data_IF_898417720105
#
_entry.id   IF_898417720105
#
_cell.length_a   1.000
_cell.length_b   1.000
_cell.length_c   1.000
_cell.angle_alpha   90.00
_cell.angle_beta   90.00
_cell.angle_gamma   90.00
#
_symmetry.space_group_name_H-M   'P 1'
#
loop_
_entity.id
_entity.type
_entity.pdbx_description
1 polymer ?
#
# COMPACT_ATOMS: atom_id res chain seq x y z
N UNK A 1 -15.99 12.32 -70.04
CA UNK A 1 -16.30 11.39 -68.83
C UNK A 1 -16.67 12.58 -67.49
N UNK A 2 -17.76 12.19 -67.23
CA UNK A 2 -18.54 12.70 -65.84
C UNK A 2 -18.13 12.00 -64.67
N UNK A 3 -17.85 12.92 -63.91
CA UNK A 3 -17.39 12.38 -62.32
C UNK A 3 -18.48 12.11 -62.02
N UNK A 4 -19.01 11.30 -61.31
CA UNK A 4 -20.00 10.81 -60.77
C UNK A 4 -20.06 11.10 -59.16
N UNK A 5 -20.53 12.80 -59.23
CA UNK A 5 -21.20 12.97 -57.83
C UNK A 5 -22.09 11.90 -56.91
N UNK A 6 -21.18 11.32 -56.29
CA UNK A 6 -21.94 10.33 -55.14
C UNK A 6 -22.72 11.27 -53.90
N UNK A 7 -23.69 10.77 -53.66
CA UNK A 7 -24.88 11.88 -53.38
C UNK A 7 -24.27 11.57 -51.82
N UNK A 8 -23.92 12.54 -50.58
CA UNK A 8 -24.28 12.13 -49.57
C UNK A 8 -25.32 11.86 -48.73
N UNK A 9 -25.32 10.51 -48.29
CA UNK A 9 -26.66 10.50 -47.60
C UNK A 9 -26.77 10.76 -46.60
N UNK A 10 -27.41 12.18 -45.84
CA UNK A 10 -28.13 12.46 -44.66
C UNK A 10 -28.45 10.80 -43.47
N UNK A 11 -27.41 10.52 -42.72
CA UNK A 11 -27.98 9.74 -41.66
C UNK A 11 -28.57 10.30 -40.79
N UNK A 12 -29.59 10.10 -40.28
CA UNK A 12 -30.27 10.69 -38.95
C UNK A 12 -29.50 10.18 -37.89
N UNK A 13 -28.40 11.39 -37.40
CA UNK A 13 -27.79 11.21 -36.10
C UNK A 13 -28.51 11.15 -35.11
N UNK A 14 -29.42 11.86 -35.04
CA UNK A 14 -30.00 12.24 -33.47
C UNK A 14 -30.77 10.61 -33.28
N UNK A 15 -31.58 10.18 -34.20
CA UNK A 15 -31.83 8.94 -33.43
C UNK A 15 -30.44 8.05 -32.96
N UNK A 16 -29.91 7.99 -33.58
CA UNK A 16 -28.54 7.28 -33.32
C UNK A 16 -27.94 8.07 -31.75
N UNK A 17 -27.79 8.86 -31.94
CA UNK A 17 -27.47 9.50 -30.40
C UNK A 17 -28.80 9.17 -29.06
N UNK A 18 -29.62 9.52 -29.28
CA UNK A 18 -31.08 9.33 -28.83
C UNK A 18 -31.05 7.51 -28.06
N UNK A 19 -30.93 7.14 -28.61
CA UNK A 19 -30.55 5.63 -28.41
C UNK A 19 -29.32 5.37 -27.85
N UNK A 20 -28.23 5.71 -28.19
CA UNK A 20 -26.67 5.48 -27.50
C UNK A 20 -27.05 6.44 -26.24
N UNK A 21 -27.54 7.32 -26.22
CA UNK A 21 -27.81 8.27 -24.63
C UNK A 21 -28.19 7.38 -23.44
N UNK A 22 -29.35 6.45 -24.32
CA UNK A 22 -30.42 5.78 -23.48
C UNK A 22 -29.47 4.21 -23.12
N UNK A 23 -28.80 3.72 -24.02
CA UNK A 23 -28.10 3.19 -23.48
C UNK A 23 -26.76 3.59 -22.12
N UNK A 24 -26.57 4.49 -22.44
CA UNK A 24 -25.67 4.98 -21.38
C UNK A 24 -25.91 5.17 -20.03
N UNK A 25 -27.37 5.81 -20.19
CA UNK A 25 -28.47 6.08 -18.96
C UNK A 25 -28.98 4.50 -18.12
N UNK A 26 -28.91 3.72 -19.19
CA UNK A 26 -29.35 2.08 -18.45
C UNK A 26 -27.67 1.39 -18.03
N UNK A 27 -26.87 1.57 -18.04
CA UNK A 27 -25.59 1.08 -17.64
C UNK A 27 -25.38 1.80 -16.59
N UNK A 28 -25.59 3.19 -16.35
CA UNK A 28 -25.13 4.25 -15.18
C UNK A 28 -26.66 3.98 -14.17
N UNK A 29 -27.71 3.73 -14.35
CA UNK A 29 -28.48 3.21 -13.33
C UNK A 29 -28.34 2.21 -12.97
N UNK A 30 -28.06 0.35 -13.07
CA UNK A 30 -27.13 -0.37 -13.08
C UNK A 30 -26.05 -0.40 -11.73
N UNK A 31 -25.02 0.63 -12.15
CA UNK A 31 -23.84 0.93 -11.60
C UNK A 31 -24.47 2.08 -10.41
N UNK A 32 -25.10 2.42 -9.60
CA UNK A 32 -25.84 3.18 -9.17
C UNK A 32 -26.36 2.14 -7.88
N UNK A 33 -27.08 1.76 -8.32
CA UNK A 33 -27.34 0.16 -7.86
C UNK A 33 -26.74 -0.78 -6.97
N UNK A 34 -25.94 -0.64 -8.02
CA UNK A 34 -24.52 -2.03 -7.35
C UNK A 34 -23.42 -1.22 -6.54
N UNK A 35 -23.20 0.23 -6.42
CA UNK A 35 -22.75 1.10 -5.76
C UNK A 35 -23.48 0.93 -4.24
N UNK A 36 -25.01 1.48 -4.51
CA UNK A 36 -25.69 1.27 -3.20
C UNK A 36 -25.88 0.33 -2.47
N UNK A 37 -26.04 -0.92 -3.67
CA UNK A 37 -25.84 -2.68 -2.03
C UNK A 37 -24.51 -2.06 -2.03
N UNK A 38 -23.31 -2.29 -2.43
CA UNK A 38 -22.05 -1.93 -1.65
C UNK A 38 -21.59 -1.69 -0.56
N UNK A 39 -22.06 -0.19 -0.51
CA UNK A 39 -22.38 1.10 0.24
C UNK A 39 -22.97 0.24 1.48
N UNK A 40 -24.40 0.37 1.22
CA UNK A 40 -24.97 -0.47 2.42
C UNK A 40 -24.30 -1.79 3.13
N UNK A 41 -24.22 -2.54 2.62
CA UNK A 41 -22.90 -3.53 3.28
C UNK A 41 -21.92 -2.89 3.67
N UNK A 42 -21.34 -1.77 3.31
CA UNK A 42 -19.67 -1.60 4.19
C UNK A 42 -20.23 -0.59 4.86
N UNK A 43 -21.33 0.39 5.06
CA UNK A 43 -22.11 1.20 6.37
C UNK A 43 -22.77 0.62 7.20
N UNK A 44 -23.90 -0.80 6.78
CA UNK A 44 -24.68 -1.15 7.87
C UNK A 44 -24.53 -2.45 8.15
N UNK A 45 -24.31 -3.07 7.09
CA UNK A 45 -24.42 -4.60 7.80
C UNK A 45 -22.64 -4.96 7.85
N UNK A 46 -21.91 -4.76 7.51
CA UNK A 46 -20.36 -5.20 8.08
C UNK A 46 -20.31 -5.08 9.31
N UNK A 47 -20.64 -3.19 9.67
CA UNK A 47 -19.93 -3.07 11.15
C UNK A 47 -21.40 -3.76 11.98
N UNK A 48 -22.38 -3.73 11.55
CA UNK A 48 -23.62 -4.58 12.46
C UNK A 48 -22.78 -6.14 13.05
N UNK A 49 -22.02 -6.88 11.87
CA UNK A 49 -22.05 -7.97 12.00
C UNK A 49 -20.97 -7.86 12.91
N UNK A 50 -19.37 -7.23 12.32
CA UNK A 50 -18.43 -7.19 13.39
C UNK A 50 -18.86 -7.02 14.77
N UNK A 51 -19.65 -5.47 14.98
CA UNK A 51 -19.81 -5.72 16.35
C UNK A 51 -20.86 -7.07 17.27
N UNK A 52 -21.41 -7.41 16.43
CA UNK A 52 -22.62 -8.60 16.85
C UNK A 52 -21.33 -9.85 17.41
N UNK A 53 -20.31 -10.13 16.07
CA UNK A 53 -19.33 -11.04 16.23
C UNK A 53 -18.33 -10.53 17.78
N UNK A 54 -17.70 -9.70 17.88
CA UNK A 54 -17.34 -8.97 19.14
C UNK A 54 -18.13 -9.19 20.12
N UNK A 55 -19.30 -9.09 20.40
CA UNK A 55 -19.75 -9.40 21.63
C UNK A 55 -20.40 -11.11 21.46
N UNK A 56 -20.31 -11.46 21.24
CA UNK A 56 -20.87 -13.06 21.01
C UNK A 56 -20.10 -13.80 21.06
N UNK A 57 -18.47 -13.50 19.69
CA UNK A 57 -17.52 -14.73 20.15
C UNK A 57 -16.43 -13.62 20.49
N UNK A 58 -16.40 -12.74 20.72
CA UNK A 58 -15.35 -11.82 21.52
C UNK A 58 -14.25 -12.43 22.44
N UNK A 59 -15.19 -13.07 23.45
CA UNK A 59 -13.79 -13.40 24.64
C UNK A 59 -13.61 -14.42 24.09
N UNK A 60 -14.07 -15.75 23.21
CA UNK A 60 -13.29 -17.05 22.69
C UNK A 60 -12.20 -16.32 21.88
N UNK A 61 -12.30 -15.45 20.97
CA UNK A 61 -11.31 -14.74 20.25
C UNK A 61 -10.29 -14.49 20.94
N UNK A 62 -10.51 -13.91 22.25
CA UNK A 62 -9.48 -13.01 23.01
C UNK A 62 -8.74 -14.36 23.83
N UNK A 63 -9.32 -14.91 23.61
CA UNK A 63 -8.89 -16.46 24.58
C UNK A 63 -7.41 -17.02 23.29
N UNK A 64 -7.85 -17.54 22.43
CA UNK A 64 -6.99 -17.53 21.23
C UNK A 64 -6.29 -17.16 20.65
N UNK A 65 -6.23 -15.61 20.96
CA UNK A 65 -5.40 -14.45 20.54
C UNK A 65 -4.14 -14.58 21.76
N UNK A 66 -4.63 -14.65 23.13
CA UNK A 66 -3.71 -14.85 24.44
C UNK A 66 -2.88 -16.09 24.04
N UNK A 67 -3.48 -17.53 23.67
CA UNK A 67 -3.06 -18.56 23.68
C UNK A 67 -2.00 -18.21 22.39
N UNK A 68 -1.95 -17.74 21.62
CA UNK A 68 -1.49 -17.57 20.33
C UNK A 68 0.35 -17.11 20.84
N UNK A 69 -0.41 -15.32 21.12
CA UNK A 69 0.94 -14.79 21.72
C UNK A 69 1.76 -15.23 22.96
N UNK A 70 1.06 -16.21 23.59
CA UNK A 70 2.62 -16.99 24.62
C UNK A 70 2.69 -18.18 24.04
N UNK A 71 2.22 -19.12 22.81
CA UNK A 71 2.63 -19.75 21.85
C UNK A 71 4.09 -19.09 20.95
N UNK A 72 3.76 -17.41 20.70
CA UNK A 72 5.04 -16.96 19.75
C UNK A 72 5.97 -16.86 20.84
N UNK A 73 5.61 -16.42 22.22
CA UNK A 73 6.35 -15.89 22.91
C UNK A 73 7.74 -16.94 23.41
N UNK A 74 6.50 -18.45 23.42
CA UNK A 74 7.60 -19.42 24.03
C UNK A 74 8.77 -20.01 22.89
N UNK A 75 8.29 -19.98 21.45
CA UNK A 75 8.84 -20.51 20.31
C UNK A 75 10.28 -19.10 20.03
N UNK A 76 9.93 -18.35 20.65
CA UNK A 76 11.21 -17.11 20.45
C UNK A 76 12.25 -17.62 21.17
N UNK A 77 11.84 -17.93 22.72
CA UNK A 77 12.71 -17.96 23.61
C UNK A 77 13.60 -19.41 23.10
N UNK A 78 12.51 -20.64 22.76
CA UNK A 78 12.92 -21.72 22.13
C UNK A 78 14.04 -21.52 21.00
N UNK A 79 13.71 -20.63 20.07
CA UNK A 79 14.62 -20.73 19.08
C UNK A 79 16.01 -19.67 18.97
N UNK A 80 15.60 -18.62 20.02
CA UNK A 80 16.91 -18.26 20.14
C UNK A 80 17.77 -19.17 21.12
N UNK A 81 17.37 -19.99 22.23
CA UNK A 81 18.36 -20.92 22.50
C UNK A 81 18.95 -21.98 21.71
N UNK A 82 18.16 -22.59 20.58
CA UNK A 82 18.79 -22.91 19.46
C UNK A 82 19.69 -22.14 18.20
N UNK A 83 19.31 -20.96 18.09
CA UNK A 83 20.35 -20.05 17.74
C UNK A 83 21.87 -20.03 18.41
N UNK A 84 21.81 -19.49 20.36
CA UNK A 84 22.84 -19.93 20.83
C UNK A 84 24.05 -20.88 20.50
N UNK A 85 23.07 -22.16 20.55
CA UNK A 85 23.26 -23.27 20.54
C UNK A 85 24.43 -23.52 19.64
N UNK A 86 23.57 -23.44 18.69
CA UNK A 86 24.51 -23.72 16.82
C UNK A 86 25.56 -22.37 16.86
N UNK A 87 25.38 -21.07 16.90
CA UNK A 87 26.70 -19.93 17.03
C UNK A 87 27.59 -20.32 17.72
N UNK A 88 27.25 -20.57 18.91
CA UNK A 88 28.18 -20.62 19.89
C UNK A 88 28.76 -22.32 20.53
N UNK A 89 28.12 -23.03 19.16
CA UNK A 89 28.52 -24.46 19.65
C UNK A 89 28.40 -25.28 20.89
N UNK A 90 27.52 -25.15 21.82
CA UNK A 90 27.17 -25.46 23.02
C UNK A 90 26.28 -26.38 22.95
N UNK A 91 25.77 -27.20 24.23
CA UNK A 91 24.44 -27.38 24.17
C UNK A 91 23.39 -26.72 24.75
N UNK A 92 21.83 -27.18 23.88
CA UNK A 92 21.01 -26.61 24.11
C UNK A 92 20.81 -26.27 25.48
N UNK A 93 20.54 -27.14 26.85
CA UNK A 93 20.83 -26.94 28.42
C UNK A 93 21.65 -25.38 28.67
N UNK A 94 23.03 -25.37 27.87
CA UNK A 94 24.00 -23.92 27.88
C UNK A 94 23.59 -23.07 27.60
N UNK A 95 23.39 -23.32 26.41
CA UNK A 95 22.81 -22.24 25.60
C UNK A 95 21.59 -20.93 26.77
N UNK A 96 20.91 -22.30 27.04
CA UNK A 96 19.46 -21.29 27.83
C UNK A 96 19.64 -20.93 29.14
N UNK A 97 21.10 -21.41 30.15
CA UNK A 97 21.36 -20.48 31.10
C UNK A 97 22.24 -19.46 30.52
N UNK A 98 22.27 -19.46 29.46
CA UNK A 98 23.22 -18.29 28.97
C UNK A 98 22.19 -16.93 28.21
N UNK A 99 21.23 -17.50 27.77
CA UNK A 99 20.02 -16.70 27.48
C UNK A 99 19.21 -16.26 28.95
N UNK A 100 19.11 -16.74 29.86
CA UNK A 100 18.93 -16.03 30.96
C UNK A 100 19.83 -15.32 31.81
N UNK A 101 20.64 -15.48 31.24
CA UNK A 101 22.06 -14.96 32.33
C UNK A 101 21.85 -13.53 31.40
N UNK A 102 21.80 -13.51 29.98
CA UNK A 102 21.91 -12.27 29.14
C UNK A 102 20.25 -11.41 29.60
N UNK A 103 19.17 -11.99 29.72
CA UNK A 103 18.04 -11.14 30.33
C UNK A 103 18.40 -10.47 32.03
N UNK A 104 19.01 -11.21 32.68
CA UNK A 104 19.09 -10.62 34.00
C UNK A 104 19.60 -9.70 33.55
N UNK A 105 20.92 -9.34 33.06
CA UNK A 105 21.67 -8.61 32.89
C UNK A 105 21.32 -7.17 32.18
N UNK A 106 20.65 -7.96 30.93
CA UNK A 106 19.76 -6.62 30.52
C UNK A 106 18.34 -5.70 31.37
N UNK A 107 17.34 -6.74 32.45
CA UNK A 107 17.13 -5.79 33.40
C UNK A 107 18.10 -5.12 34.18
N UNK A 108 19.10 -5.11 34.44
CA UNK A 108 19.70 -4.71 35.34
C UNK A 108 20.17 -3.28 34.91
N UNK A 109 20.48 -3.68 33.78
CA UNK A 109 21.09 -1.77 32.65
C UNK A 109 20.27 -1.49 32.52
N UNK A 110 18.63 -1.62 32.30
CA UNK A 110 17.97 -0.96 32.13
C UNK A 110 17.20 0.17 33.17
N UNK A 111 17.21 -0.87 34.37
CA UNK A 111 17.18 -0.32 35.87
C UNK A 111 17.93 0.82 36.26
N UNK A 112 19.23 0.70 36.12
CA UNK A 112 20.28 1.94 36.28
C UNK A 112 19.84 3.22 35.07
N UNK A 113 20.12 2.69 34.06
CA UNK A 113 19.70 4.30 33.31
C UNK A 113 18.10 5.17 33.33
N UNK A 114 17.60 4.49 33.73
CA UNK A 114 16.33 5.44 34.49
C UNK A 114 16.57 6.19 35.74
N UNK A 115 17.73 6.24 36.36
CA UNK A 115 17.64 6.95 37.43
C UNK A 115 18.40 8.22 37.54
N UNK A 116 19.15 8.42 36.50
CA UNK A 116 20.37 9.27 36.34
C UNK A 116 20.10 10.67 34.68
N UNK A 117 18.78 10.84 34.59
CA UNK A 117 18.44 11.65 33.89
C UNK A 117 17.43 12.28 34.08
N UNK A 118 17.44 12.88 34.89
CA UNK A 118 16.76 14.11 35.79
C UNK A 118 17.35 14.92 36.10
N UNK A 119 18.01 16.31 35.30
CA UNK A 119 19.15 17.11 35.60
C UNK A 119 20.09 17.08 35.07
N UNK A 120 20.14 17.46 33.87
CA UNK A 120 21.19 18.45 33.02
C UNK A 120 20.30 19.14 31.43
N UNK A 121 19.70 20.39 31.60
CA UNK A 121 19.56 21.22 30.84
C UNK A 121 20.81 21.80 30.43
N UNK A 122 21.19 21.60 29.04
CA UNK A 122 22.25 22.21 28.85
C UNK A 122 21.38 22.74 27.07
N UNK A 123 21.72 24.17 26.65
CA UNK A 123 21.72 24.62 25.57
C UNK A 123 21.88 24.14 24.17
N UNK A 124 21.57 24.29 23.53
CA UNK A 124 22.13 24.72 21.56
C UNK A 124 22.55 23.61 21.10
N UNK A 125 21.84 23.42 19.83
CA UNK A 125 22.31 23.61 19.03
C UNK A 125 21.52 23.42 17.77
N UNK A 126 20.75 24.59 17.25
CA UNK A 126 19.78 24.94 15.70
C UNK A 126 20.73 24.80 14.88
N UNK A 127 20.03 22.83 14.27
CA UNK A 127 20.23 22.63 13.13
C UNK A 127 19.34 22.60 12.56
N UNK A 128 19.57 23.99 11.47
CA UNK A 128 18.86 24.43 10.42
C UNK A 128 19.20 23.46 9.19
N UNK A 129 18.04 22.61 9.06
CA UNK A 129 17.68 21.47 7.83
C UNK A 129 17.45 22.32 6.84
N UNK A 130 18.18 22.92 6.02
CA UNK A 130 18.29 23.61 4.63
C UNK A 130 17.89 22.30 3.80
N UNK A 131 17.02 22.27 3.12
CA UNK A 131 16.54 21.24 2.02
C UNK A 131 18.02 21.50 1.11
N UNK A 132 18.68 20.55 1.47
CA UNK A 132 19.74 20.43 0.21
C UNK A 132 19.28 20.04 -1.04
N UNK A 133 18.78 20.29 -1.91
CA UNK A 133 18.84 19.93 -3.65
C UNK A 133 19.50 19.66 -3.62
N UNK A 134 19.34 18.14 -3.90
CA UNK A 134 20.03 16.83 -3.74
C UNK A 134 20.92 16.82 -5.68
N UNK A 135 22.36 17.55 -5.29
CA UNK A 135 22.90 17.23 -6.58
C UNK A 135 23.66 16.21 -6.50
N UNK A 136 23.24 15.03 -7.24
CA UNK A 136 23.55 13.64 -7.49
C UNK A 136 24.87 13.47 -6.71
N UNK A 137 24.97 12.34 -6.60
CA UNK A 137 26.50 12.15 -5.88
C UNK A 137 27.10 10.66 -7.03
N UNK A 138 28.03 10.55 -7.65
CA UNK A 138 28.79 9.68 -9.20
C UNK A 138 28.67 8.74 -8.32
N UNK A 139 29.24 7.39 -8.77
CA UNK A 139 29.19 6.33 -8.29
C UNK A 139 30.58 6.09 -7.71
N UNK A 140 31.28 7.08 -8.55
CA UNK A 140 32.77 6.97 -7.76
C UNK A 140 32.80 7.46 -6.45
N UNK A 141 32.18 8.54 -6.14
CA UNK A 141 32.49 9.41 -5.06
C UNK A 141 31.53 8.43 -4.03
N UNK A 142 30.45 7.96 -4.19
CA UNK A 142 29.72 7.08 -3.17
C UNK A 142 30.66 6.07 -2.66
N UNK A 143 32.23 5.45 -3.78
CA UNK A 143 32.66 4.32 -3.29
C UNK A 143 33.72 5.19 -2.16
N UNK A 144 34.12 5.98 -1.82
CA UNK A 144 35.33 7.12 -1.37
C UNK A 144 34.61 7.52 -0.36
N UNK A 145 32.87 7.38 0.17
CA UNK A 145 31.99 7.33 1.11
C UNK A 145 32.64 6.55 2.58
N UNK A 146 32.65 7.28 3.91
CA UNK A 146 32.66 6.23 5.08
C UNK A 146 31.51 4.65 4.90
N UNK A 147 31.55 3.62 5.47
CA UNK A 147 30.88 2.76 5.18
C UNK A 147 29.51 2.78 6.01
N UNK A 148 29.40 3.55 6.75
CA UNK A 148 28.42 3.90 7.42
C UNK A 148 27.21 4.53 6.27
N UNK A 149 27.89 5.35 5.88
CA UNK A 149 26.97 6.75 4.89
C UNK A 149 26.83 5.39 3.53
N UNK A 150 27.58 4.33 3.05
CA UNK A 150 27.28 3.64 1.99
C UNK A 150 25.91 2.66 2.44
N UNK A 151 26.01 1.99 3.37
CA UNK A 151 24.86 1.28 4.12
C UNK A 151 23.30 1.88 3.91
N UNK A 152 23.83 3.45 4.71
CA UNK A 152 22.24 4.15 4.56
C UNK A 152 21.84 4.48 3.11
N UNK A 153 22.57 4.76 2.29
CA UNK A 153 22.49 4.74 1.11
C UNK A 153 22.22 3.41 -0.54
N UNK A 154 22.34 2.39 0.98
CA UNK A 154 21.81 1.03 0.33
C UNK A 154 20.59 0.80 0.66
N UNK A 155 20.11 0.91 2.03
CA UNK A 155 19.27 0.54 2.83
C UNK A 155 17.95 0.93 1.74
N UNK A 156 18.25 3.26 2.09
CA UNK A 156 17.65 3.61 0.89
C UNK A 156 17.21 3.01 -0.64
N UNK A 157 18.15 2.36 -1.31
CA UNK A 157 17.75 2.16 -2.48
C UNK A 157 16.88 1.16 -2.68
N UNK A 158 17.03 -0.15 -1.57
CA UNK A 158 16.31 -1.12 -1.40
C UNK A 158 14.58 -1.09 -0.68
N UNK A 159 14.87 0.19 -0.42
CA UNK A 159 13.46 0.89 -0.03
C UNK A 159 12.24 0.55 -0.64
N UNK A 160 13.59 1.81 -1.85
CA UNK A 160 12.60 2.47 -3.24
C UNK A 160 12.48 1.05 -4.66
N UNK A 161 13.76 0.39 -4.06
CA UNK A 161 13.27 -1.35 -5.10
C UNK A 161 11.92 -1.70 -4.74
N UNK A 162 11.64 -2.16 -3.30
CA UNK A 162 10.47 -2.84 -2.50
C UNK A 162 9.27 -2.13 -2.92
N UNK A 163 9.29 -0.42 -3.38
CA UNK A 163 7.77 0.23 -3.13
C UNK A 163 8.24 0.17 -4.98
N UNK A 164 8.59 0.16 -5.88
CA UNK A 164 8.59 0.03 -7.10
C UNK A 164 8.02 -1.22 -8.01
N UNK A 165 8.20 -2.29 -6.63
CA UNK A 165 7.91 -3.83 -7.11
C UNK A 165 6.39 -3.98 -6.70
N UNK A 166 5.88 -2.99 -5.64
CA UNK A 166 4.69 -2.95 -5.38
C UNK A 166 3.55 -1.88 -6.30
N UNK A 167 4.22 -0.96 -6.89
CA UNK A 167 3.89 0.16 -7.45
C UNK A 167 3.30 -0.52 -9.53
N UNK A 168 4.28 -1.78 -9.63
CA UNK A 168 4.31 -1.79 -11.18
C UNK A 168 5.20 -1.34 -11.85
N UNK A 169 6.02 0.05 -11.13
CA UNK A 169 6.88 0.94 -11.87
C UNK A 169 8.08 -0.17 -11.57
N UNK A 170 8.90 0.21 -13.04
CA UNK A 170 10.29 -0.02 -12.86
C UNK A 170 11.71 0.58 -11.99
N UNK A 171 12.11 0.11 -11.03
CA UNK A 171 12.67 0.17 -10.26
C UNK A 171 14.07 1.11 -11.09
N UNK A 172 14.35 2.42 -10.23
CA UNK A 172 15.79 3.25 -11.11
C UNK A 172 16.64 2.15 -10.89
N UNK A 173 17.75 1.89 -11.42
CA UNK A 173 19.47 1.46 -11.54
C UNK A 173 20.05 2.29 -10.41
N UNK A 174 21.11 1.67 -10.00
CA UNK A 174 21.40 2.32 -9.18
C UNK A 174 22.28 3.92 -9.51
N UNK A 175 22.70 3.64 -10.34
CA UNK A 175 23.33 4.63 -11.09
C UNK A 175 22.51 5.57 -11.24
N UNK A 176 21.27 5.47 -11.48
CA UNK A 176 20.21 6.41 -11.83
C UNK A 176 19.59 7.00 -10.63
N UNK A 177 19.52 6.49 -9.72
CA UNK A 177 19.49 6.48 -8.07
C UNK A 177 20.18 7.69 -7.47
N UNK A 178 21.41 7.37 -7.63
CA UNK A 178 22.62 7.82 -7.27
C UNK A 178 22.66 9.45 -8.23
N UNK A 179 22.42 9.51 -9.60
CA UNK A 179 22.55 10.79 -10.20
C UNK A 179 21.13 11.81 -9.72
N UNK A 180 20.35 11.56 -9.47
CA UNK A 180 19.29 11.99 -9.24
C UNK A 180 18.22 12.86 -10.55
N UNK A 181 16.82 13.26 -10.04
CA UNK A 181 16.25 13.19 -11.35
C UNK A 181 17.30 14.49 -12.18
N UNK A 182 16.81 13.82 -13.85
CA UNK A 182 17.56 14.14 -14.83
C UNK A 182 17.20 16.16 -14.63
N UNK A 183 18.09 16.40 -15.28
CA UNK A 183 17.89 17.98 -15.37
C UNK A 183 16.88 18.03 -16.66
N UNK A 184 15.77 19.28 -16.11
CA UNK A 184 15.10 19.24 -16.91
C UNK A 184 15.85 20.44 -18.39
N UNK A 185 15.28 19.54 -19.40
CA UNK A 185 16.38 20.57 -20.65
C UNK A 185 15.35 21.51 -21.11
N UNK A 186 15.90 22.70 -20.93
CA UNK A 186 15.28 23.84 -21.83
C UNK A 186 15.29 23.93 -23.29
N UNK A 187 13.94 24.20 -23.85
CA UNK A 187 13.41 23.60 -25.28
C UNK A 187 14.41 24.68 -25.92
N UNK A 188 15.67 23.61 -26.80
CA UNK A 188 16.66 24.67 -27.44
C UNK A 188 16.12 25.18 -29.15
N UNK A 189 16.21 26.19 -28.97
CA UNK A 189 16.29 27.24 -30.21
C UNK A 189 17.07 26.51 -31.46
N UNK A 190 16.24 26.10 -32.32
CA UNK A 190 17.12 26.08 -33.49
C UNK A 190 16.69 26.74 -34.54
N UNK A 191 17.94 27.75 -34.96
CA UNK A 191 17.95 28.37 -36.03
C UNK A 191 17.58 28.42 -37.27
N UNK A 192 16.48 29.43 -38.11
CA UNK A 192 16.62 29.45 -39.71
C UNK A 192 17.98 28.82 -40.30
N UNK A 193 17.44 28.46 -41.15
CA UNK A 193 18.39 28.59 -43.00
C UNK A 193 17.41 28.95 -43.39
N UNK A 194 17.20 29.50 -44.71
CA UNK A 194 16.57 30.50 -45.72
C UNK A 194 17.67 29.60 -46.64
N UNK A 195 17.00 29.48 -47.52
CA UNK A 195 17.22 28.78 -49.11
C UNK A 195 16.28 29.55 -50.05
N UNK A 196 16.31 30.13 -51.17
CA UNK A 196 15.99 31.17 -51.97
C UNK A 196 15.45 30.16 -53.12
N UNK A 197 14.15 29.98 -53.62
CA UNK A 197 13.79 30.05 -55.09
C UNK A 197 12.72 28.70 -55.32
N UNK A 198 11.65 29.11 -55.15
CA UNK A 198 10.52 28.43 -55.93
C UNK A 198 9.29 28.95 -55.72
N UNK A 199 8.36 29.04 -57.21
CA UNK A 199 7.72 30.14 -57.56
C UNK A 199 6.45 29.80 -56.44
N UNK A 200 5.26 30.92 -56.21
CA UNK A 200 3.94 30.15 -55.10
C UNK A 200 3.06 30.51 -55.58
N UNK A 201 2.37 29.93 -56.87
CA UNK A 201 1.10 30.08 -57.31
C UNK A 201 -0.22 28.77 -57.91
N UNK A 202 0.41 27.91 -57.62
CA UNK A 202 -0.52 26.87 -58.18
C UNK A 202 -1.06 25.97 -57.40
N UNK A 203 -0.57 25.23 -56.30
CA UNK A 203 -0.77 24.50 -55.22
C UNK A 203 -1.08 24.84 -53.72
N UNK A 204 -1.81 25.95 -53.69
CA UNK A 204 -2.49 26.41 -52.19
C UNK A 204 -3.39 25.37 -51.85
N UNK A 205 -4.05 24.85 -52.65
CA UNK A 205 -5.14 23.99 -52.63
C UNK A 205 -5.17 22.52 -51.95
N UNK A 206 -4.53 21.88 -51.67
CA UNK A 206 -4.53 20.57 -51.53
C UNK A 206 -3.81 20.29 -50.65
N UNK A 207 -2.81 20.97 -49.67
CA UNK A 207 -1.92 20.92 -48.90
C UNK A 207 -3.19 20.06 -47.26
N UNK A 208 -2.73 18.83 -47.07
CA UNK A 208 -3.08 18.39 -45.75
C UNK A 208 -2.57 18.81 -44.72
N UNK A 209 -3.12 19.88 -44.03
CA UNK A 209 -2.21 20.29 -42.93
C UNK A 209 -0.97 18.91 -42.32
N UNK A 210 0.28 19.78 -42.00
CA UNK A 210 1.20 18.72 -41.48
C UNK A 210 1.21 18.61 -39.93
N UNK A 211 1.28 17.44 -39.79
CA UNK A 211 1.38 16.88 -38.43
C UNK A 211 1.75 17.77 -37.43
N UNK A 212 2.83 18.71 -37.20
CA UNK A 212 2.83 19.82 -36.19
C UNK A 212 1.55 21.21 -36.44
N UNK A 213 1.14 20.95 -36.91
CA UNK A 213 0.11 22.20 -37.36
C UNK A 213 -1.10 21.21 -36.65
N UNK A 214 -1.58 19.69 -36.77
CA UNK A 214 -2.41 18.84 -36.36
C UNK A 214 -2.38 18.88 -34.70
N UNK A 215 -1.01 19.04 -34.51
CA UNK A 215 -0.68 18.91 -32.95
C UNK A 215 -0.70 20.55 -32.63
N UNK A 216 -0.75 21.18 -32.55
CA UNK A 216 -1.10 22.28 -32.11
C UNK A 216 -1.83 22.92 -32.14
N UNK A 217 -3.00 22.96 -32.98
CA UNK A 217 -4.23 22.75 -33.10
C UNK A 217 -5.29 21.81 -32.11
N UNK A 218 -4.76 21.06 -32.24
CA UNK A 218 -5.63 19.65 -30.81
C UNK A 218 -4.98 20.53 -29.48
N UNK A 219 -3.46 20.78 -29.24
CA UNK A 219 -3.50 21.40 -28.12
C UNK A 219 -3.96 22.54 -27.20
N UNK A 220 -4.46 23.65 -28.60
CA UNK A 220 -4.74 24.57 -28.11
C UNK A 220 -6.68 23.94 -28.06
N UNK A 221 -7.27 23.64 -29.05
CA UNK A 221 -8.32 22.86 -28.25
C UNK A 221 -8.64 22.05 -27.12
N UNK A 222 -8.04 21.23 -26.39
CA UNK A 222 -7.84 21.08 -25.09
C UNK A 222 -7.62 21.80 -24.50
N UNK A 223 -6.82 23.26 -24.21
CA UNK A 223 -6.71 24.22 -23.74
C UNK A 223 -7.32 25.04 -23.65
N UNK A 224 -8.35 25.17 -25.08
CA UNK A 224 -9.96 26.35 -24.66
C UNK A 224 -10.77 25.62 -23.76
N UNK A 225 -11.42 23.91 -24.30
CA UNK A 225 -12.14 23.00 -24.04
C UNK A 225 -12.20 22.97 -22.51
N UNK A 226 -11.02 22.98 -21.96
CA UNK A 226 -10.81 22.99 -20.47
C UNK A 226 -10.63 23.81 -19.93
N UNK A 227 -10.59 25.29 -20.50
CA UNK A 227 -10.56 26.67 -19.54
C UNK A 227 -12.00 26.88 -19.61
N UNK A 228 -13.32 26.39 -20.60
CA UNK A 228 -14.76 26.49 -20.26
C UNK A 228 -14.82 26.08 -19.63
N UNK A 229 -14.84 24.64 -19.26
CA UNK A 229 -15.03 23.61 -18.20
C UNK A 229 -14.63 24.12 -16.87
N UNK A 230 -13.55 24.80 -16.39
CA UNK A 230 -12.79 25.33 -15.32
C UNK A 230 -13.54 26.58 -14.97
N UNK A 231 -13.39 27.70 -15.83
CA UNK A 231 -14.90 28.90 -16.20
C UNK A 231 -15.87 28.67 -15.23
N UNK A 232 -16.34 27.31 -15.31
CA UNK A 232 -17.84 26.98 -15.20
C UNK A 232 -17.66 26.13 -13.61
N UNK A 233 -17.21 25.34 -13.49
CA UNK A 233 -16.24 24.40 -12.48
C UNK A 233 -15.37 24.54 -11.00
N UNK A 234 -15.07 26.08 -11.27
CA UNK A 234 -14.05 26.51 -10.51
C UNK A 234 -14.46 26.15 -8.79
N UNK A 235 -14.02 25.51 -7.96
CA UNK A 235 -14.06 25.57 -6.67
C UNK A 235 -13.98 27.23 -5.76
N UNK A 236 -13.14 27.78 -6.45
CA UNK A 236 -13.32 29.17 -5.99
C UNK A 236 -14.49 30.29 -6.34
N UNK A 237 -15.23 29.76 -7.54
CA UNK A 237 -16.07 30.55 -7.42
C UNK A 237 -17.33 29.64 -7.40
N UNK A 238 -17.62 28.24 -7.08
CA UNK A 238 -19.02 28.07 -6.99
C UNK A 238 -19.14 27.40 -5.72
N UNK A 239 -18.30 27.62 -4.81
CA UNK A 239 -18.77 27.19 -2.98
C UNK A 239 -18.87 26.75 -2.82
N UNK A 240 -19.38 25.45 -2.14
CA UNK A 240 -20.00 24.29 -1.62
C UNK A 240 -20.56 23.57 -2.61
N UNK A 241 -19.05 23.11 -3.39
CA UNK A 241 -19.85 22.04 -4.96
C UNK A 241 -20.35 20.95 -4.23
N UNK A 242 -21.80 20.27 -4.86
CA UNK A 242 -22.13 18.83 -4.69
C UNK A 242 -21.15 17.72 -5.16
N UNK A 243 -21.70 16.70 -4.77
CA UNK A 243 -20.31 15.71 -5.11
C UNK A 243 -20.70 15.12 -6.22
N UNK A 244 -21.39 15.67 -7.17
CA UNK A 244 -21.09 15.40 -8.57
C UNK A 244 -20.44 16.83 -9.22
N UNK A 245 -20.55 17.54 -9.47
CA UNK A 245 -19.60 18.84 -9.29
C UNK A 245 -18.22 18.75 -9.29
N UNK A 246 -17.89 18.02 -8.09
CA UNK A 246 -16.55 17.64 -7.56
C UNK A 246 -15.71 16.32 -8.77
N UNK A 247 -16.93 15.03 -8.96
CA UNK A 247 -16.55 14.05 -9.48
C UNK A 247 -16.50 14.62 -10.62
N UNK A 248 -17.06 15.48 -11.55
CA UNK A 248 -16.80 16.23 -12.97
C UNK A 248 -15.35 17.12 -13.00
N UNK A 249 -15.39 17.92 -11.80
CA UNK A 249 -14.22 18.41 -11.63
C UNK A 249 -12.71 17.54 -11.88
N UNK A 250 -12.83 16.91 -10.97
CA UNK A 250 -11.77 15.40 -10.91
C UNK A 250 -11.48 14.89 -12.43
N UNK A 251 -12.42 14.39 -13.09
CA UNK A 251 -12.72 14.14 -14.13
C UNK A 251 -11.95 15.05 -15.32
N UNK A 252 -12.44 16.46 -14.93
CA UNK A 252 -12.08 16.96 -16.18
C UNK A 252 -10.06 17.28 -15.88
N UNK A 253 -9.85 17.56 -15.23
CA UNK A 253 -7.98 17.47 -14.59
C UNK A 253 -7.87 16.39 -15.21
N UNK A 254 -8.30 15.15 -15.22
CA UNK A 254 -7.37 13.76 -15.52
C UNK A 254 -7.39 13.76 -16.94
N UNK A 255 -9.00 14.29 -17.55
CA UNK A 255 -9.15 14.32 -19.28
C UNK A 255 -8.38 15.61 -20.02
N UNK A 256 -8.00 16.38 -19.28
CA UNK A 256 -6.51 17.18 -19.72
C UNK A 256 -5.39 16.82 -19.64
N UNK A 257 -5.05 16.39 -18.73
CA UNK A 257 -3.60 15.81 -18.89
C UNK A 257 -3.53 14.71 -19.38
N UNK A 258 -4.56 13.82 -20.23
CA UNK A 258 -4.61 12.86 -20.78
C UNK A 258 -4.73 13.51 -22.47
N UNK A 259 -4.65 14.71 -22.67
CA UNK A 259 -4.95 15.89 -23.44
C UNK A 259 -6.37 14.60 -24.33
N UNK A 260 -7.35 14.70 -24.14
CA UNK A 260 -8.21 14.06 -24.57
C UNK A 260 -9.67 14.86 -24.63
N UNK A 261 -9.06 15.79 -25.83
CA UNK A 261 -10.20 16.18 -26.68
C UNK A 261 -11.85 15.72 -26.41
N UNK A 262 -12.47 14.46 -26.73
CA UNK A 262 -13.41 14.00 -26.94
C UNK A 262 -14.43 13.64 -25.65
N UNK A 263 -13.48 13.57 -24.29
CA UNK A 263 -13.87 13.52 -22.93
C UNK A 263 -14.36 14.51 -22.57
N UNK A 264 -13.24 15.99 -22.99
CA UNK A 264 -13.32 17.38 -22.63
C UNK A 264 -14.65 17.68 -23.50
N UNK A 265 -15.07 17.62 -24.29
CA UNK A 265 -16.40 17.80 -25.04
C UNK A 265 -17.28 17.36 -24.42
N UNK A 266 -17.18 16.14 -24.20
CA UNK A 266 -18.60 15.60 -23.37
C UNK A 266 -18.66 15.74 -21.81
N UNK A 267 -17.12 16.15 -20.84
CA UNK A 267 -18.07 16.73 -19.63
C UNK A 267 -18.68 18.28 -20.00
N UNK A 268 -17.94 18.90 -20.66
CA UNK A 268 -18.94 20.31 -21.11
C UNK A 268 -20.63 20.16 -21.27
N UNK A 269 -20.24 19.22 -22.55
CA UNK A 269 -21.72 19.05 -22.87
C UNK A 269 -22.39 18.50 -21.60
N UNK A 270 -22.21 17.63 -20.28
CA UNK A 270 -22.81 16.98 -19.62
C UNK A 270 -23.01 18.56 -18.10
N UNK A 271 -21.62 19.08 -18.54
CA UNK A 271 -21.82 20.72 -17.85
C UNK A 271 -23.07 21.43 -17.99
N UNK A 272 -23.04 21.92 -19.52
CA UNK A 272 -23.97 22.79 -19.93
C UNK A 272 -25.58 22.09 -19.60
N UNK A 273 -25.70 20.64 -19.70
CA UNK A 273 -26.93 20.37 -19.51
C UNK A 273 -27.33 20.39 -18.02
N UNK A 274 -26.69 20.74 -17.10
CA UNK A 274 -27.31 20.63 -15.59
C UNK A 274 -27.61 19.69 -15.18
N UNK A 275 -28.24 18.30 -15.79
CA UNK A 275 -29.15 17.30 -15.49
C UNK A 275 -28.23 15.99 -15.91
N UNK A 276 -27.77 15.07 -14.79
CA UNK A 276 -26.65 14.16 -14.81
C UNK A 276 -28.34 13.08 -15.68
N UNK A 277 -29.44 13.11 -15.49
CA UNK A 277 -30.61 12.29 -15.98
C UNK A 277 -31.44 12.66 -17.18
N UNK A 278 -30.81 13.81 -17.66
CA UNK A 278 -31.51 14.43 -19.11
C UNK A 278 -31.92 13.30 -20.06
N UNK A 279 -33.39 13.58 -20.33
CA UNK A 279 -33.91 13.20 -20.86
C UNK A 279 -33.15 12.35 -22.49
N UNK A 280 -32.82 13.67 -23.40
CA UNK A 280 -31.72 13.54 -24.25
C UNK A 280 -30.64 14.40 -24.14
N UNK A 281 -29.65 13.47 -25.28
CA UNK A 281 -27.92 13.64 -25.07
C UNK A 281 -27.74 15.23 -25.38
N UNK A 282 -26.93 16.27 -24.53
CA UNK A 282 -26.68 17.49 -24.96
C UNK A 282 -25.77 17.21 -26.70
N UNK A 283 -26.54 18.46 -27.04
CA UNK A 283 -26.58 18.88 -28.37
C UNK A 283 -25.11 18.50 -28.87
N UNK A 284 -24.00 19.18 -28.20
CA UNK A 284 -22.32 18.65 -28.32
C UNK A 284 -21.84 17.47 -28.03
N UNK A 285 -22.40 16.56 -27.79
CA UNK A 285 -21.71 15.45 -27.54
C UNK A 285 -21.98 14.80 -28.70
N UNK A 286 -20.57 13.96 -29.33
CA UNK A 286 -20.40 13.38 -30.41
C UNK A 286 -21.15 11.50 -29.98
N UNK A 287 -21.97 11.14 -30.92
CA UNK A 287 -21.72 9.48 -30.86
C UNK A 287 -20.52 8.80 -30.64
N UNK A 288 -19.24 9.04 -31.16
CA UNK A 288 -18.52 8.45 -30.35
C UNK A 288 -18.19 8.31 -28.96
N UNK A 289 -18.10 10.02 -28.33
CA UNK A 289 -17.86 9.84 -26.93
C UNK A 289 -18.60 9.54 -26.17
N UNK A 290 -20.68 9.19 -26.64
CA UNK A 290 -21.25 8.61 -26.13
C UNK A 290 -21.00 6.94 -25.92
N UNK A 291 -20.76 6.40 -26.81
CA UNK A 291 -20.11 5.00 -27.45
C UNK A 291 -18.78 4.60 -25.95
N UNK A 292 -18.15 5.73 -26.03
CA UNK A 292 -16.69 5.84 -24.93
C UNK A 292 -18.03 5.89 -23.54
N UNK A 293 -18.69 6.82 -23.50
CA UNK A 293 -18.82 6.70 -21.97
C UNK A 293 -19.65 5.52 -21.79
N UNK A 294 -20.49 4.73 -22.66
CA UNK A 294 -20.88 3.57 -22.25
C UNK A 294 -19.74 2.54 -21.72
N UNK A 295 -19.01 2.75 -22.72
CA UNK A 295 -17.53 1.61 -22.34
C UNK A 295 -17.32 1.73 -21.15
N UNK A 296 -17.04 2.80 -21.13
CA UNK A 296 -16.38 3.23 -19.34
C UNK A 296 -17.60 2.54 -18.21
N UNK A 297 -18.46 2.90 -18.56
CA UNK A 297 -19.59 2.82 -17.62
C UNK A 297 -19.71 1.43 -17.55
N UNK A 298 -19.50 0.51 -18.65
CA UNK A 298 -19.21 -1.24 -18.61
C UNK A 298 -18.02 -1.51 -17.31
N UNK A 299 -17.39 -1.07 -18.51
CA UNK A 299 -16.11 -0.97 -17.25
C UNK A 299 -16.18 -1.02 -15.58
N UNK A 300 -16.84 0.41 -15.17
CA UNK A 300 -17.41 0.07 -13.30
C UNK A 300 -17.73 -0.43 -13.25
N UNK A 301 -18.96 -0.83 -14.12
CA UNK A 301 -19.65 -2.09 -13.60
C UNK A 301 -19.39 -3.14 -13.46
N UNK A 302 -18.45 -3.72 -14.13
CA UNK A 302 -17.70 -5.09 -13.99
C UNK A 302 -16.93 -4.98 -12.64
N UNK A 303 -16.03 -3.88 -12.87
CA UNK A 303 -15.49 -3.82 -11.83
C UNK A 303 -16.11 -3.81 -10.11
N UNK A 304 -17.25 -3.13 -9.83
CA UNK A 304 -18.68 -2.85 -9.11
C UNK A 304 -19.14 -4.69 -8.85
N UNK A 305 -19.25 -5.15 -9.85
CA UNK A 305 -19.98 -6.46 -9.65
C UNK A 305 -19.33 -7.43 -8.89
N UNK A 306 -18.04 -7.69 -9.16
CA UNK A 306 -16.37 -7.86 -8.87
C UNK A 306 -16.70 -7.74 -7.46
N UNK A 307 -16.57 -6.22 -7.04
CA UNK A 307 -16.38 -6.00 -5.50
C UNK A 307 -17.80 -6.69 -4.50
N UNK A 308 -19.05 -6.54 -5.52
CA UNK A 308 -20.42 -7.10 -5.08
C UNK A 308 -19.98 -8.65 -4.53
N UNK A 309 -19.59 -9.04 -5.96
CA UNK A 309 -19.36 -10.93 -5.55
C UNK A 309 -18.97 -11.06 -4.78
N UNK A 310 -17.48 -9.99 -4.21
CA UNK A 310 -17.03 -10.57 -3.08
C UNK A 310 -17.24 -10.18 -1.52
N UNK A 311 -18.06 -8.95 -1.86
CA UNK A 311 -18.68 -8.89 -0.46
C UNK A 311 -19.96 -9.62 -0.21
N UNK A 312 -20.47 -10.40 -1.37
CA UNK A 312 -21.64 -11.72 -0.97
C UNK A 312 -21.22 -12.89 -0.52
N UNK A 313 -19.87 -12.97 -0.91
CA UNK A 313 -19.23 -14.11 0.24
C UNK A 313 -18.74 -13.89 1.64
N UNK A 314 -18.99 -12.40 1.97
CA UNK A 314 -18.79 -12.42 3.83
C UNK A 314 -19.73 -13.17 4.20
N UNK A 315 -19.78 -13.08 5.53
CA UNK A 315 -20.74 -13.69 6.40
C UNK A 315 -21.89 -12.85 7.14
N UNK A 316 -21.69 -11.81 7.20
CA UNK A 316 -22.35 -10.32 7.09
C UNK A 316 -22.89 -9.73 6.07
N UNK A 317 -23.12 -10.28 5.33
CA UNK A 317 -23.77 -9.67 3.73
C UNK A 317 -25.22 -9.90 4.46
N UNK A 318 -26.14 -8.49 4.24
CA UNK A 318 -27.43 -8.65 4.56
C UNK A 318 -27.71 -9.07 5.95
N UNK A 319 -26.89 -8.88 7.02
CA UNK A 319 -26.73 -9.43 8.20
C UNK A 319 -28.15 -8.04 9.13
N UNK A 320 -28.27 -6.82 8.37
CA UNK A 320 -29.71 -6.97 9.25
C UNK A 320 -30.77 -7.08 8.87
N UNK A 321 -30.79 -7.77 7.81
CA UNK A 321 -32.41 -8.27 7.90
C UNK A 321 -32.18 -9.91 7.70
N UNK A 322 -31.27 -10.45 8.71
CA UNK A 322 -31.21 -11.67 9.43
C UNK A 322 -31.83 -12.11 10.64
N UNK A 323 -32.83 -12.82 10.67
CA UNK A 323 -33.50 -13.52 11.72
C UNK A 323 -33.29 -14.29 12.65
N UNK A 324 -33.44 -13.91 14.30
CA UNK A 324 -32.86 -14.95 14.88
C UNK A 324 -32.65 -16.06 14.41
N UNK A 325 -33.17 -17.38 14.04
CA UNK A 325 -32.91 -18.20 13.96
C UNK A 325 -31.27 -18.57 13.62
N UNK A 326 -31.03 -17.60 12.46
CA UNK A 326 -29.73 -17.74 11.38
C UNK A 326 -28.80 -16.86 12.26
N UNK A 327 -28.68 -16.34 12.96
CA UNK A 327 -28.12 -15.33 13.84
C UNK A 327 -27.57 -16.62 14.97
N UNK A 328 -28.81 -17.32 15.30
CA UNK A 328 -28.25 -19.03 16.44
C UNK A 328 -27.52 -20.07 15.80
N UNK A 329 -27.94 -19.82 14.32
CA UNK A 329 -27.15 -21.30 13.46
C UNK A 329 -25.60 -20.70 13.43
N UNK A 330 -25.15 -19.31 12.72
CA UNK A 330 -24.18 -18.22 12.98
C UNK A 330 -23.00 -18.56 14.07
N UNK A 331 -23.52 -17.96 15.28
CA UNK A 331 -23.24 -18.13 16.59
C UNK A 331 -22.59 -19.89 17.08
N UNK A 332 -23.10 -21.07 16.77
CA UNK A 332 -23.00 -22.09 16.73
C UNK A 332 -21.83 -22.79 15.96
N UNK A 333 -21.79 -22.04 14.77
CA UNK A 333 -20.71 -22.38 13.78
C UNK A 333 -19.53 -21.86 14.29
N UNK A 334 -19.65 -20.30 14.48
CA UNK A 334 -17.97 -19.43 15.25
C UNK A 334 -18.36 -20.36 16.32
N UNK A 335 -19.07 -20.76 17.61
CA UNK A 335 -18.16 -21.12 18.10
C UNK A 335 -17.46 -22.23 18.64
N UNK A 336 -18.15 -22.88 17.48
CA UNK A 336 -17.61 -24.60 17.24
C UNK A 336 -15.93 -24.35 16.80
N UNK A 337 -15.81 -23.38 15.80
CA UNK A 337 -14.63 -22.71 14.91
C UNK A 337 -13.77 -22.40 16.36
N UNK A 338 -13.90 -21.67 16.76
CA UNK A 338 -12.89 -21.34 17.59
C UNK A 338 -12.71 -22.07 19.13
N UNK A 339 -13.83 -22.98 19.34
CA UNK A 339 -13.45 -23.65 20.26
C UNK A 339 -12.37 -24.54 20.16
N UNK A 340 -12.53 -25.60 18.90
CA UNK A 340 -11.21 -26.66 17.68
C UNK A 340 -10.30 -26.11 17.72
N UNK A 341 -10.18 -24.80 17.68
CA UNK A 341 -9.10 -23.37 17.21
C UNK A 341 -8.40 -23.77 18.99
N UNK A 342 -9.07 -23.11 19.48
CA UNK A 342 -8.31 -22.91 20.77
C UNK A 342 -8.09 -24.29 21.92
N UNK A 343 -8.43 -25.56 21.32
CA UNK A 343 -8.07 -26.77 21.78
C UNK A 343 -6.79 -27.41 20.93
N UNK A 344 -6.70 -26.56 19.69
CA UNK A 344 -5.40 -26.98 19.05
C UNK A 344 -4.70 -26.29 19.36
N UNK A 345 -4.70 -24.88 19.79
CA UNK A 345 -3.70 -23.92 20.23
C UNK A 345 -3.40 -24.70 21.91
N UNK A 346 -4.41 -24.84 22.42
CA UNK A 346 -3.93 -25.61 23.78
C UNK A 346 -2.82 -26.59 23.83
N UNK A 347 -3.13 -27.52 23.34
CA UNK A 347 -2.20 -28.74 22.72
C UNK A 347 -0.82 -28.64 22.24
N UNK A 348 -0.43 -27.21 21.48
CA UNK A 348 0.85 -26.75 20.49
C UNK A 348 1.38 -25.75 21.73
N UNK A 349 0.44 -24.81 22.96
CA UNK A 349 1.24 -24.68 23.99
C UNK A 349 1.57 -25.67 24.83
N UNK A 350 1.10 -26.74 25.48
CA UNK A 350 1.16 -27.80 26.16
C UNK A 350 3.07 -27.90 25.88
N UNK A 351 2.59 -28.21 24.28
CA UNK A 351 3.86 -28.96 23.62
C UNK A 351 5.66 -27.76 24.00
N UNK A 352 5.15 -27.11 23.70
CA UNK A 352 6.50 -25.81 23.78
C UNK A 352 6.43 -25.80 25.31
N UNK A 353 5.33 -25.55 26.36
CA UNK A 353 5.69 -25.91 27.75
C UNK A 353 6.68 -26.73 28.20
N UNK A 354 6.13 -28.31 27.87
CA UNK A 354 7.02 -29.70 27.65
C UNK A 354 8.55 -29.34 27.45
N UNK A 355 8.66 -28.98 26.59
CA UNK A 355 9.89 -28.26 25.63
C UNK A 355 10.83 -27.70 26.14
N UNK A 356 10.37 -26.18 27.26
CA UNK A 356 11.09 -25.30 28.03
C UNK A 356 11.53 -26.24 28.73
N UNK A 357 10.48 -26.46 29.57
CA UNK A 357 10.23 -27.35 30.80
C UNK A 357 11.78 -28.72 31.03
N UNK A 358 11.94 -29.55 29.96
CA UNK A 358 13.27 -30.24 29.30
C UNK A 358 14.30 -29.48 29.56
N UNK A 359 14.19 -28.53 28.86
CA UNK A 359 15.59 -27.59 28.36
C UNK A 359 15.83 -27.22 29.85
N UNK A 360 14.84 -26.57 30.76
CA UNK A 360 15.15 -25.87 32.33
C UNK A 360 15.36 -27.18 33.41
N UNK A 361 15.05 -27.92 33.07
CA UNK A 361 15.61 -29.58 34.00
C UNK A 361 17.27 -30.15 33.44
N UNK A 362 16.93 -29.75 32.27
CA UNK A 362 18.73 -30.40 31.54
C UNK A 362 19.54 -29.18 32.09
N UNK A 363 19.09 -28.04 31.68
CA UNK A 363 19.67 -26.91 32.45
C UNK A 363 20.24 -26.94 34.08
N UNK A 364 19.38 -27.43 34.56
CA UNK A 364 19.91 -27.67 36.52
C UNK A 364 20.24 -28.63 36.41
N UNK A 365 20.02 -30.17 35.68
CA UNK A 365 21.29 -30.78 35.97
C UNK A 365 23.11 -30.90 35.94
N UNK A 366 23.11 -30.44 34.93
CA UNK A 366 24.21 -29.28 34.02
C UNK A 366 25.17 -28.90 35.14
N UNK A 367 24.25 -27.44 36.27
CA UNK A 367 24.73 -26.71 36.99
C UNK A 367 25.16 -27.81 38.06
N UNK A 368 24.77 -29.10 38.68
CA UNK A 368 24.95 -29.34 39.50
C UNK A 368 25.79 -30.40 39.76
N UNK A 369 26.43 -30.98 38.58
CA UNK A 369 27.56 -31.29 38.24
C UNK A 369 28.69 -30.92 38.04
N UNK A 370 28.75 -29.04 37.99
CA UNK A 370 29.16 -28.83 37.95
C UNK A 370 29.60 -28.12 39.53
N UNK A 371 29.41 -27.54 39.85
CA UNK A 371 29.46 -27.49 41.66
C UNK A 371 30.16 -29.02 42.50
N UNK A 372 29.76 -30.32 42.20
CA UNK A 372 30.40 -31.43 42.68
C UNK A 372 31.56 -31.32 41.88
N UNK A 373 31.82 -31.05 40.90
CA UNK A 373 33.14 -31.22 40.46
C UNK A 373 34.59 -29.59 40.69
N UNK A 374 33.57 -28.86 40.71
CA UNK A 374 34.61 -27.45 41.23
C UNK A 374 34.58 -27.52 43.14
N UNK A 375 34.33 -28.87 43.85
CA UNK A 375 34.61 -28.76 45.04
C UNK A 375 36.49 -29.93 45.32
N UNK A 376 37.04 -29.29 44.78
CA UNK A 376 38.47 -30.20 44.80
C UNK A 376 38.88 -30.42 46.20
N UNK A 377 39.02 -31.37 46.94
CA UNK A 377 40.06 -31.70 47.24
C UNK A 377 41.34 -30.73 48.47
N UNK A 378 40.67 -30.05 48.98
CA UNK A 378 40.99 -28.96 49.94
C UNK A 378 41.49 -29.58 51.64
N UNK A 379 40.99 -30.63 51.94
CA UNK A 379 41.63 -31.76 52.91
C UNK A 379 42.15 -32.80 53.03
N UNK A 380 43.39 -32.87 51.96
CA UNK A 380 44.47 -34.11 51.83
C UNK A 380 45.38 -33.79 51.75
N UNK A 381 45.24 -32.16 51.87
CA UNK A 381 47.65 -31.99 52.24
C UNK A 381 47.96 -31.66 53.63
N UNK A 382 46.71 -31.13 54.54
CA UNK A 382 47.64 -31.58 55.80
C UNK A 382 47.89 -32.05 56.66
N UNK A 383 47.64 -33.70 56.37
CA UNK A 383 47.69 -34.51 57.05
C UNK A 383 49.64 -34.79 57.12
N UNK A 384 50.72 -34.50 56.66
CA UNK A 384 51.94 -35.06 56.63
C UNK A 384 53.13 -34.28 56.45
N UNK A 385 53.02 -33.40 57.59
CA UNK A 385 54.58 -32.96 58.37
C UNK A 385 54.32 -32.30 60.13
N UNK A 386 54.79 -33.60 60.75
CA UNK A 386 55.49 -32.95 61.72
C UNK A 386 55.80 -34.91 62.31
N UNK A 387 56.59 -35.60 62.38
CA UNK A 387 57.11 -36.88 63.27
C UNK A 387 58.82 -37.28 62.48
N UNK A 388 59.99 -36.00 63.01
CA UNK A 388 60.98 -35.87 63.15
C UNK A 388 61.60 -35.30 64.11
N UNK A 389 61.86 -36.07 65.28
CA UNK A 389 62.86 -35.28 66.97
C UNK A 389 62.09 -35.40 67.85
N UNK A 390 62.40 -36.51 68.22
CA UNK A 390 62.67 -35.97 69.67
C UNK A 390 62.86 -37.50 70.51
N UNK A 391 64.01 -37.71 71.14
CA UNK A 391 64.55 -38.40 72.49
C UNK A 391 64.40 -39.68 72.32
N UNK A 392 65.61 -41.24 72.74
CA UNK A 392 67.20 -40.46 73.10
C UNK A 392 67.47 -41.98 73.20
#
# INVERSE_FOLDING_TARGET
>A
MPTSAHGLVALDTDSVRDEAWNAYRRETRKQVRLAEQLRRFQTVDRPAYERWEAQVLGPLIHEARGLRAEIDRLHTILFDVEAISVIEGCSMAEAYRRLQHREANADTRQGATGRERRGEASDDTGAKGEGSETDGITLEEFRQLPKRQQREILEAFELLRTFAAFSGAHPPTFEEFLAGPPPEHPPGRNHRRSGPGADPDAEAARRVPSPKARAVERSGEVKRLYRLIVGRLHPDRNGAMGAWERDLWEQTQQAYQEADIERLEALLGLIESGDRNAVHPPKRISVSAILRMIRDAKRAMRALQQQVRSAKRHPGWGFENQGDPELRRMEMRGRRVLLEEQATLGRLLDDARAQLAALEAAAARGAKRRSRAASPMTEAAAGRRTAAGEWE
#
